data_IF_430801992091
#
_entry.id   IF_430801992091
#
_cell.length_a   1.000
_cell.length_b   1.000
_cell.length_c   1.000
_cell.angle_alpha   90.00
_cell.angle_beta   90.00
_cell.angle_gamma   90.00
#
_symmetry.space_group_name_H-M   'P 1'
#
loop_
_entity.id
_entity.type
_entity.pdbx_description
1 polymer ?
#
# COMPACT_ATOMS: atom_id res chain seq x y z
N UNK A 1 35.68 -26.16 6.63
CA UNK A 1 35.80 -25.22 5.97
C UNK A 1 34.30 -25.91 5.08
N UNK A 2 33.21 -24.51 5.36
CA UNK A 2 31.67 -24.61 5.19
C UNK A 2 32.19 -24.35 2.85
N UNK A 3 32.18 -25.36 2.56
CA UNK A 3 31.99 -25.43 0.59
C UNK A 3 30.79 -24.91 0.59
N UNK A 4 30.97 -23.48 0.66
CA UNK A 4 28.97 -22.75 0.12
C UNK A 4 28.62 -23.27 -1.31
N UNK A 5 27.59 -24.08 -1.13
CA UNK A 5 27.00 -24.87 -2.52
C UNK A 5 26.74 -23.70 -3.31
N UNK A 6 27.65 -23.78 -4.45
CA UNK A 6 27.51 -22.56 -5.82
C UNK A 6 26.36 -23.05 -6.62
N UNK A 7 25.14 -22.76 -6.28
CA UNK A 7 24.03 -22.71 -6.67
C UNK A 7 23.93 -21.50 -7.86
N UNK A 8 23.96 -21.56 -9.04
CA UNK A 8 24.00 -20.95 -10.48
C UNK A 8 22.74 -20.36 -10.73
N UNK A 9 21.86 -20.44 -9.63
CA UNK A 9 20.06 -19.72 -9.74
C UNK A 9 20.26 -18.26 -9.15
N UNK A 10 19.36 -17.55 -9.35
CA UNK A 10 19.44 -16.36 -9.28
C UNK A 10 17.96 -15.73 -9.31
N UNK A 11 17.39 -16.11 -7.46
CA UNK A 11 15.95 -16.00 -6.96
C UNK A 11 15.72 -13.98 -7.48
N UNK A 12 14.56 -14.18 -7.90
CA UNK A 12 14.10 -12.47 -7.94
C UNK A 12 12.37 -12.57 -7.23
N UNK A 13 12.13 -11.39 -6.76
CA UNK A 13 11.25 -11.53 -5.95
C UNK A 13 10.26 -9.97 -6.29
N UNK A 14 8.92 -10.57 -7.35
CA UNK A 14 8.50 -9.42 -7.64
C UNK A 14 6.77 -9.06 -7.37
N UNK A 15 5.97 -8.01 -7.14
CA UNK A 15 4.42 -8.17 -6.90
C UNK A 15 4.20 -9.19 -7.63
N UNK A 16 2.73 -9.33 -6.85
CA UNK A 16 2.17 -10.48 -7.61
C UNK A 16 1.81 -10.05 -8.74
N UNK A 17 1.29 -8.43 -9.29
CA UNK A 17 0.92 -8.22 -10.16
C UNK A 17 0.86 -6.83 -9.94
N UNK A 18 1.39 -6.39 -11.37
CA UNK A 18 1.86 -4.69 -11.83
C UNK A 18 0.93 -3.90 -12.91
N UNK A 19 -0.12 -3.12 -12.51
CA UNK A 19 -1.38 -2.24 -13.61
C UNK A 19 -0.49 -0.83 -13.87
N UNK A 20 0.08 -1.03 -15.26
CA UNK A 20 0.78 0.26 -16.18
C UNK A 20 -0.38 0.65 -16.99
N UNK A 21 -0.68 1.72 -17.48
CA UNK A 21 -1.22 2.22 -18.43
C UNK A 21 -2.09 3.81 -17.71
N UNK A 22 -2.41 4.69 -18.91
CA UNK A 22 -3.63 5.42 -18.34
C UNK A 22 -4.87 4.84 -17.56
N UNK A 23 -4.77 6.00 -16.38
CA UNK A 23 -5.78 6.01 -15.45
C UNK A 23 -6.30 5.09 -14.67
N UNK A 24 -5.30 3.83 -14.57
CA UNK A 24 -4.99 2.80 -13.80
C UNK A 24 -5.33 2.86 -12.36
N UNK A 25 -4.78 4.45 -11.89
CA UNK A 25 -5.02 4.77 -10.44
C UNK A 25 -6.39 4.88 -10.39
N UNK A 26 -7.58 4.81 -10.85
CA UNK A 26 -8.80 4.77 -10.27
C UNK A 26 -9.35 3.03 -10.32
N UNK A 27 -8.50 2.37 -11.12
CA UNK A 27 -8.40 0.56 -10.37
C UNK A 27 -8.45 0.23 -9.56
N UNK A 28 -7.92 1.12 -8.76
CA UNK A 28 -7.36 0.39 -6.89
C UNK A 28 -7.99 -0.17 -6.21
N UNK A 29 -9.70 0.17 -6.45
CA UNK A 29 -10.58 -0.24 -5.66
C UNK A 29 -11.38 -2.43 -6.17
N UNK A 30 -10.97 -2.42 -7.67
CA UNK A 30 -11.35 -3.40 -8.36
C UNK A 30 -9.78 -4.60 -8.17
N UNK A 31 -8.91 -3.74 -7.52
CA UNK A 31 -7.75 -4.80 -7.19
C UNK A 31 -7.53 -5.21 -6.00
N UNK A 32 -8.25 -3.98 -4.95
CA UNK A 32 -8.91 -4.06 -3.40
C UNK A 32 -9.84 -5.82 -3.49
N UNK A 33 -10.77 -5.68 -4.41
CA UNK A 33 -11.79 -6.48 -5.02
C UNK A 33 -11.37 -7.83 -5.02
N UNK A 34 -10.30 -8.20 -5.87
CA UNK A 34 -9.56 -8.99 -6.82
C UNK A 34 -9.09 -9.62 -5.64
N UNK A 35 -8.32 -9.25 -4.53
CA UNK A 35 -7.39 -9.64 -3.80
C UNK A 35 -8.36 -10.16 -2.43
N UNK A 36 -9.26 -10.37 -2.65
CA UNK A 36 -10.41 -10.12 -1.46
C UNK A 36 -10.60 -9.20 0.19
N UNK A 37 -9.55 -8.04 -0.58
CA UNK A 37 -9.28 -7.22 0.67
C UNK A 37 -11.01 -6.37 0.75
N UNK A 38 -10.93 -6.01 2.14
CA UNK A 38 -12.55 -5.95 2.99
C UNK A 38 -11.96 -4.94 4.15
N UNK A 39 -12.51 -4.09 4.64
CA UNK A 39 -12.70 -3.35 6.01
C UNK A 39 -11.85 -1.85 6.15
N UNK A 40 -11.12 -1.52 6.65
CA UNK A 40 -10.25 -0.41 6.98
C UNK A 40 -9.17 -0.52 6.45
N UNK A 41 -9.14 0.60 5.14
CA UNK A 41 -7.80 0.55 4.55
C UNK A 41 -7.34 1.68 5.00
N UNK A 42 -5.72 1.96 5.15
CA UNK A 42 -4.82 2.43 5.69
C UNK A 42 -3.79 3.25 4.51
N UNK A 43 -4.37 4.53 3.96
CA UNK A 43 -3.53 4.84 2.82
C UNK A 43 -2.60 5.64 3.60
N UNK A 44 -0.57 5.22 3.30
CA UNK A 44 0.04 6.40 3.93
C UNK A 44 0.59 6.88 2.40
N UNK A 45 0.67 7.93 3.30
CA UNK A 45 1.08 8.78 1.66
C UNK A 45 1.86 10.04 2.36
N UNK A 46 2.39 10.99 1.51
CA UNK A 46 2.93 12.17 1.46
C UNK A 46 2.35 13.40 1.44
N UNK A 47 2.19 14.81 1.13
CA UNK A 47 1.90 15.48 0.48
C UNK A 47 1.55 16.29 -0.82
N UNK A 48 2.28 15.34 -1.21
CA UNK A 48 2.62 15.94 -2.70
C UNK A 48 1.75 14.16 -3.41
N UNK A 49 2.12 13.30 -2.54
CA UNK A 49 1.21 12.23 -3.27
C UNK A 49 -0.03 12.22 -2.90
N UNK A 50 -0.82 12.58 -2.18
CA UNK A 50 -2.15 12.74 -1.74
C UNK A 50 -3.08 13.40 -2.55
N UNK A 51 -2.10 14.79 -2.82
CA UNK A 51 -2.62 15.86 -3.96
C UNK A 51 -2.81 15.11 -5.32
N UNK A 52 -1.94 14.59 -5.89
CA UNK A 52 -1.94 14.00 -7.22
C UNK A 52 -2.81 12.76 -7.72
N UNK A 53 -2.48 11.92 -6.39
CA UNK A 53 -2.71 10.13 -6.84
C UNK A 53 -4.00 10.24 -5.31
N UNK A 54 -3.74 10.32 -4.07
CA UNK A 54 -3.98 9.60 -3.16
C UNK A 54 -5.67 10.09 -2.71
N UNK A 55 -5.97 11.36 -2.90
CA UNK A 55 -7.62 11.59 -3.23
C UNK A 55 -8.28 10.54 -4.25
N UNK A 56 -7.63 10.82 -5.15
CA UNK A 56 -8.52 9.92 -6.10
C UNK A 56 -8.70 7.92 -6.12
N UNK A 57 -7.48 7.78 -5.06
CA UNK A 57 -7.43 6.65 -4.70
C UNK A 57 -8.51 6.26 -3.14
N UNK A 58 -8.38 7.28 -2.41
CA UNK A 58 -9.71 7.49 -1.32
C UNK A 58 -11.08 7.52 -1.59
N UNK A 59 -11.09 8.57 -2.78
CA UNK A 59 -12.48 8.40 -3.46
C UNK A 59 -12.95 7.41 -3.90
N UNK A 60 -12.26 6.56 -4.33
CA UNK A 60 -12.88 5.17 -5.01
C UNK A 60 -12.94 4.18 -4.22
N UNK A 61 -11.77 4.16 -3.54
CA UNK A 61 -12.33 3.33 -2.34
C UNK A 61 -13.30 3.57 -1.03
N UNK A 62 -13.43 4.76 -0.71
CA UNK A 62 -14.97 5.22 0.00
C UNK A 62 -16.15 4.79 -0.57
N UNK A 63 -16.12 5.28 -2.14
CA UNK A 63 -17.17 4.56 -2.85
C UNK A 63 -17.30 3.25 -3.62
N UNK A 64 -16.42 2.60 -2.97
CA UNK A 64 -16.78 1.14 -3.04
C UNK A 64 -17.12 0.54 -1.64
N UNK A 65 -17.20 0.94 -0.49
CA UNK A 65 -17.96 1.27 0.65
C UNK A 65 -16.93 0.24 1.83
N UNK A 66 -15.48 1.00 1.49
CA UNK A 66 -14.24 0.32 2.49
C UNK A 66 -14.36 1.77 3.34
N UNK A 67 -14.17 1.18 4.41
CA UNK A 67 -13.61 1.97 5.73
C UNK A 67 -12.53 3.15 5.38
N UNK A 68 -11.85 4.12 5.40
CA UNK A 68 -10.39 4.48 4.91
C UNK A 68 -9.86 5.33 5.56
N UNK A 69 -9.22 5.39 5.91
CA UNK A 69 -8.04 6.08 7.07
C UNK A 69 -6.58 6.67 6.13
N UNK A 70 -5.87 7.89 6.64
CA UNK A 70 -4.94 8.65 6.06
C UNK A 70 -3.86 9.14 6.88
N UNK A 71 -2.78 8.44 6.55
CA UNK A 71 -1.67 8.93 7.65
C UNK A 71 -0.41 9.31 6.09
N UNK A 72 0.15 10.69 6.97
CA UNK A 72 1.30 11.54 6.17
C UNK A 72 1.96 10.58 6.86
N UNK A 73 3.14 10.14 5.99
CA UNK A 73 4.50 9.64 6.59
C UNK A 73 5.26 10.61 7.05
N UNK A 74 5.62 11.84 5.96
CA UNK A 74 6.99 12.66 5.71
C UNK A 74 8.35 11.52 5.48
N UNK A 75 8.99 12.12 5.81
CA UNK A 75 10.77 11.35 5.49
C UNK A 75 10.29 9.51 5.92
N UNK A 76 11.21 9.06 4.98
CA UNK A 76 11.46 7.43 5.85
C UNK A 76 12.20 7.44 7.15
N UNK A 77 11.73 7.83 7.99
CA UNK A 77 12.57 7.55 9.43
C UNK A 77 11.81 6.70 10.32
N UNK A 78 12.65 5.92 11.07
CA UNK A 78 12.10 5.68 12.40
C UNK A 78 10.47 5.82 12.95
N UNK A 79 11.05 7.21 13.27
CA UNK A 79 9.60 8.41 13.70
C UNK A 79 8.53 8.09 13.30
N UNK A 80 8.96 7.98 12.20
CA UNK A 80 7.44 8.41 11.63
C UNK A 80 7.34 7.08 11.06
N UNK A 81 7.68 5.55 10.94
CA UNK A 81 7.51 4.39 11.06
C UNK A 81 6.45 3.90 12.47
N UNK A 82 6.69 4.34 13.35
CA UNK A 82 6.25 4.11 15.01
C UNK A 82 4.86 4.89 14.55
N UNK A 83 4.67 6.19 14.01
CA UNK A 83 3.62 7.24 13.89
C UNK A 83 2.79 6.06 13.08
N UNK A 84 2.99 5.95 12.11
CA UNK A 84 2.45 4.62 10.83
C UNK A 84 1.78 3.67 11.45
N UNK A 85 2.59 2.52 12.29
CA UNK A 85 1.96 1.83 13.14
C UNK A 85 1.08 2.19 14.09
N UNK A 86 1.47 2.86 14.88
CA UNK A 86 0.02 3.59 15.73
C UNK A 86 -0.86 3.79 15.08
N UNK A 87 -1.05 4.50 14.04
CA UNK A 87 -2.29 4.76 13.44
C UNK A 87 -2.94 3.63 13.10
N UNK A 88 -2.24 2.94 12.44
CA UNK A 88 -2.83 1.64 12.18
C UNK A 88 -3.52 -0.25 13.08
N UNK A 89 -3.02 0.47 14.18
CA UNK A 89 -3.29 -0.13 15.36
C UNK A 89 -4.61 0.60 16.01
N UNK A 90 -4.62 2.02 15.73
CA UNK A 90 -5.56 2.99 16.30
C UNK A 90 -7.53 2.47 15.84
N UNK A 91 -6.71 2.38 14.29
CA UNK A 91 -8.40 2.59 13.64
C UNK A 91 -8.17 0.76 12.97
N UNK A 92 -7.67 0.14 13.57
CA UNK A 92 -7.59 -1.13 12.95
C UNK A 92 -8.05 -1.74 11.70
N UNK A 93 -6.36 -1.28 11.53
CA UNK A 93 -6.41 -1.46 9.42
C UNK A 93 -6.30 -2.74 9.22
N UNK A 94 -7.16 -3.02 8.19
CA UNK A 94 -7.29 -4.06 7.84
C UNK A 94 -6.28 -4.57 6.62
N UNK A 95 -6.10 -3.67 5.82
CA UNK A 95 -4.75 -3.21 4.72
C UNK A 95 -4.69 -1.96 4.51
#
# INVERSE_FOLDING_TARGET
MDDGDFTKARSMLFPRQVLAGHDVIGTVPDSCKEFGLSGTALIVTGDKTMKVAGNAVRDGLVANGYEVQIVNAGEATNDNLDKVMKAAHECKADF
#
